data_IF_695573634256
#
_entry.id   IF_695573634256
#
_cell.length_a   1.000
_cell.length_b   1.000
_cell.length_c   1.000
_cell.angle_alpha   90.00
_cell.angle_beta   90.00
_cell.angle_gamma   90.00
#
_symmetry.space_group_name_H-M   'P 1'
#
loop_
_entity.id
_entity.type
_entity.pdbx_description
1 polymer ?
#
# COMPACT_ATOMS: atom_id res chain seq x y z
N UNK A 1 8.60 -41.59 -3.13
CA UNK A 1 7.75 -40.00 -2.63
C UNK A 1 6.62 -40.99 -2.85
N UNK A 2 5.61 -41.06 -1.74
CA UNK A 2 4.16 -41.45 -1.53
C UNK A 2 3.27 -40.65 -2.20
N UNK A 3 2.68 -41.66 -2.97
CA UNK A 3 1.67 -41.05 -4.44
C UNK A 3 0.45 -39.93 -3.24
N UNK A 4 0.05 -38.86 -3.91
CA UNK A 4 -0.40 -38.03 -3.57
C UNK A 4 -1.59 -38.25 -3.41
N UNK A 5 -2.81 -38.46 -2.83
CA UNK A 5 -3.70 -39.63 -2.77
C UNK A 5 -5.08 -38.07 -3.32
N UNK A 6 -4.29 -36.77 -3.27
CA UNK A 6 -5.45 -35.46 -3.33
C UNK A 6 -4.74 -34.65 -3.58
N UNK A 7 -5.86 -33.49 -4.64
CA UNK A 7 -5.10 -32.42 -5.40
C UNK A 7 -4.85 -31.08 -4.25
N UNK A 8 -4.56 -31.26 -3.09
CA UNK A 8 -4.11 -30.14 -2.26
C UNK A 8 -2.77 -30.10 -2.02
N UNK A 9 -2.41 -29.24 -1.76
CA UNK A 9 -0.72 -29.22 -1.37
C UNK A 9 -0.57 -29.21 -0.17
N UNK A 10 0.29 -29.99 0.60
CA UNK A 10 0.56 -30.27 2.07
C UNK A 10 2.37 -30.23 2.03
N UNK A 11 2.10 -28.63 2.53
CA UNK A 11 3.72 -27.38 2.67
C UNK A 11 4.29 -28.38 3.28
N UNK A 12 5.55 -28.44 2.97
CA UNK A 12 6.62 -29.07 3.93
C UNK A 12 6.90 -28.24 5.16
N UNK A 13 7.65 -28.68 5.92
CA UNK A 13 7.90 -27.96 7.17
C UNK A 13 8.95 -26.77 6.83
N UNK A 14 8.75 -25.76 7.06
CA UNK A 14 9.26 -24.32 6.73
C UNK A 14 9.47 -23.35 8.02
N UNK A 15 11.08 -22.95 7.88
CA UNK A 15 11.27 -21.87 9.30
C UNK A 15 10.72 -20.58 9.08
N UNK A 16 10.43 -20.22 7.49
CA UNK A 16 10.30 -18.82 7.52
C UNK A 16 8.99 -18.41 8.43
N UNK A 17 7.71 -19.23 8.85
CA UNK A 17 6.74 -18.37 9.92
C UNK A 17 7.71 -17.87 11.03
N UNK A 18 8.47 -18.84 11.66
CA UNK A 18 8.71 -18.25 12.76
C UNK A 18 10.06 -17.48 12.92
N UNK A 19 10.56 -17.73 12.33
CA UNK A 19 11.50 -16.45 11.68
C UNK A 19 10.89 -15.08 11.51
N UNK A 20 10.11 -14.94 10.55
CA UNK A 20 9.23 -13.68 10.59
C UNK A 20 8.49 -13.08 11.72
N UNK A 21 8.08 -14.45 12.22
CA UNK A 21 7.52 -13.69 13.99
C UNK A 21 8.57 -13.18 14.88
N UNK A 22 9.99 -13.86 15.27
CA UNK A 22 10.98 -13.21 15.44
C UNK A 22 11.53 -12.36 15.28
N UNK A 23 11.57 -11.89 13.95
CA UNK A 23 11.69 -10.72 13.16
C UNK A 23 10.97 -9.39 13.36
N UNK A 24 9.05 -9.66 13.00
CA UNK A 24 8.71 -8.81 13.50
C UNK A 24 8.28 -8.44 14.84
N UNK A 25 8.90 -9.31 15.77
CA UNK A 25 8.66 -8.60 17.21
C UNK A 25 9.97 -7.68 17.43
N UNK A 26 11.37 -8.28 16.35
CA UNK A 26 12.63 -7.34 16.97
C UNK A 26 12.04 -5.78 16.65
N UNK A 27 11.63 -5.90 15.24
CA UNK A 27 11.04 -4.58 14.66
C UNK A 27 10.11 -3.63 15.28
N UNK A 28 9.38 -4.43 15.86
CA UNK A 28 8.03 -3.61 17.17
C UNK A 28 9.09 -3.09 18.09
N UNK A 29 9.99 -3.88 19.05
CA UNK A 29 10.26 -3.63 20.19
C UNK A 29 11.41 -2.39 20.22
N UNK A 30 12.14 -2.44 18.40
CA UNK A 30 12.89 -1.24 18.13
C UNK A 30 12.02 -0.06 17.91
N UNK A 31 11.31 -0.32 16.98
CA UNK A 31 10.35 1.11 17.16
C UNK A 31 9.58 1.76 18.09
N UNK A 32 9.08 0.94 19.30
CA UNK A 32 8.90 1.11 20.30
C UNK A 32 9.92 1.89 21.00
N UNK A 33 10.77 1.30 21.38
CA UNK A 33 12.03 1.94 21.86
C UNK A 33 12.48 3.23 21.15
N UNK A 34 12.30 3.44 20.18
CA UNK A 34 13.13 4.10 19.12
C UNK A 34 11.85 5.95 19.27
N UNK A 35 10.15 5.74 19.55
CA UNK A 35 9.69 6.03 19.88
C UNK A 35 10.00 6.91 21.50
N UNK A 36 10.67 6.33 22.55
CA UNK A 36 10.31 6.67 23.65
C UNK A 36 11.84 7.15 23.98
N UNK A 37 12.71 6.55 23.75
CA UNK A 37 14.23 6.91 24.13
C UNK A 37 15.11 8.10 23.27
N UNK A 38 15.83 9.14 23.73
CA UNK A 38 16.02 10.04 22.81
C UNK A 38 17.88 9.46 22.83
N UNK A 39 18.39 8.14 23.18
CA UNK A 39 20.00 7.40 23.36
C UNK A 39 20.37 7.18 22.05
N UNK A 40 19.70 7.48 21.02
CA UNK A 40 20.16 7.04 19.32
C UNK A 40 20.09 5.69 19.18
N UNK A 41 20.17 4.58 20.15
CA UNK A 41 20.33 3.35 19.77
C UNK A 41 19.89 2.57 19.16
N UNK A 42 18.59 2.78 19.54
CA UNK A 42 17.33 1.85 19.04
C UNK A 42 16.71 1.70 17.27
N UNK A 43 17.11 2.66 16.30
CA UNK A 43 17.22 2.94 15.09
C UNK A 43 17.70 1.63 14.54
N UNK A 44 18.77 1.37 15.13
CA UNK A 44 19.43 -0.50 14.41
C UNK A 44 18.99 -1.25 15.13
N UNK A 45 18.09 -1.39 16.34
CA UNK A 45 17.58 -2.46 16.26
C UNK A 45 15.86 -2.87 15.52
N UNK A 46 14.99 -1.64 14.86
CA UNK A 46 14.09 -1.94 14.17
C UNK A 46 14.76 -1.95 12.67
N UNK A 47 15.74 -1.30 12.83
CA UNK A 47 16.36 -1.35 11.08
C UNK A 47 16.96 -3.23 10.87
N UNK A 48 17.82 -3.85 11.65
CA UNK A 48 17.52 -5.05 11.90
C UNK A 48 16.33 -6.21 11.65
N UNK A 49 15.58 -5.59 12.44
CA UNK A 49 14.17 -6.57 12.37
C UNK A 49 13.55 -6.33 11.16
N UNK A 50 13.60 -5.08 10.65
CA UNK A 50 12.99 -5.20 9.34
C UNK A 50 13.78 -5.69 8.37
N UNK A 51 15.12 -5.21 8.32
CA UNK A 51 16.22 -6.67 7.27
C UNK A 51 15.70 -7.59 7.34
N UNK A 52 15.31 -8.65 8.19
CA UNK A 52 15.33 -9.68 8.30
C UNK A 52 13.77 -9.93 8.33
N UNK A 53 13.01 -9.42 8.45
CA UNK A 53 11.53 -9.42 8.23
C UNK A 53 11.38 -9.63 6.31
N UNK A 54 12.55 -8.24 5.62
CA UNK A 54 12.52 -8.11 4.56
C UNK A 54 12.96 -9.77 3.57
N UNK A 55 13.77 -10.03 4.51
CA UNK A 55 15.04 -10.96 3.76
C UNK A 55 13.69 -12.76 4.15
N UNK A 56 13.25 -12.84 4.88
CA UNK A 56 12.69 -13.74 5.40
C UNK A 56 11.16 -13.91 3.88
N UNK A 57 10.44 -12.49 3.78
CA UNK A 57 9.66 -12.46 3.36
C UNK A 57 10.40 -12.85 1.36
N UNK A 58 11.27 -12.09 0.80
CA UNK A 58 11.61 -12.97 0.03
C UNK A 58 11.95 -14.12 -0.47
N UNK A 59 12.77 -14.75 0.97
CA UNK A 59 12.99 -16.12 0.95
C UNK A 59 11.96 -17.23 0.98
N UNK A 60 10.70 -16.30 1.45
CA UNK A 60 9.26 -17.36 1.52
C UNK A 60 8.54 -17.42 -0.03
N UNK A 61 8.62 -16.27 -0.19
CA UNK A 61 8.07 -15.90 -1.81
C UNK A 61 9.06 -16.87 -3.12
N UNK A 62 10.19 -16.73 -3.07
CA UNK A 62 11.24 -17.34 -3.70
C UNK A 62 10.46 -18.84 -3.85
N UNK A 63 9.99 -19.76 -2.44
CA UNK A 63 9.95 -20.83 -2.47
C UNK A 63 8.49 -21.35 -2.94
N UNK A 64 8.00 -20.17 -2.66
CA UNK A 64 6.28 -20.68 -3.54
C UNK A 64 6.20 -20.41 -4.86
N UNK A 65 7.57 -19.30 -5.18
CA UNK A 65 7.53 -19.59 -6.85
C UNK A 65 8.11 -21.04 -7.51
N UNK A 66 8.97 -21.01 -6.85
CA UNK A 66 9.38 -22.90 -6.65
C UNK A 66 8.43 -23.68 -6.88
N UNK A 67 7.41 -23.60 -5.86
CA UNK A 67 6.46 -24.74 -5.85
C UNK A 67 5.51 -24.43 -7.19
N UNK A 68 5.38 -23.33 -7.66
CA UNK A 68 4.41 -23.18 -8.37
C UNK A 68 5.19 -23.22 -9.68
N UNK A 69 6.13 -23.20 -10.16
CA UNK A 69 6.94 -23.44 -11.75
C UNK A 69 7.93 -24.16 -12.27
N UNK A 70 8.24 -24.90 -10.72
CA UNK A 70 8.91 -25.82 -10.92
C UNK A 70 8.48 -27.70 -10.17
N UNK A 71 8.11 -27.39 -9.07
CA UNK A 71 7.24 -28.34 -8.42
C UNK A 71 6.05 -28.91 -8.88
N UNK A 72 5.38 -27.88 -9.36
CA UNK A 72 3.95 -28.37 -9.91
C UNK A 72 2.77 -28.44 -9.39
N UNK A 73 3.25 -27.71 -7.97
CA UNK A 73 2.20 -27.89 -6.79
C UNK A 73 0.83 -27.06 -6.80
N UNK A 74 1.06 -26.37 -7.77
CA UNK A 74 -0.54 -24.91 -7.94
C UNK A 74 -1.36 -26.27 -8.51
N UNK A 75 -2.03 -26.82 -7.84
CA UNK A 75 -3.32 -27.62 -8.93
C UNK A 75 -4.09 -26.74 -8.80
N UNK A 76 -5.52 -26.78 -9.27
CA UNK A 76 -6.29 -26.22 -9.58
C UNK A 76 -7.41 -26.13 -8.37
N UNK A 77 -7.41 -26.62 -7.37
CA UNK A 77 -8.36 -26.56 -5.97
C UNK A 77 -7.21 -25.53 -5.49
N UNK A 78 -5.67 -25.61 -5.03
CA UNK A 78 -5.04 -24.75 -4.73
C UNK A 78 -4.92 -23.39 -5.27
N UNK A 79 -4.93 -22.88 -6.58
CA UNK A 79 -5.32 -21.66 -7.07
C UNK A 79 -6.42 -20.93 -6.68
N UNK A 80 -7.35 -21.82 -6.46
CA UNK A 80 -8.87 -21.40 -6.03
C UNK A 80 -8.72 -20.77 -4.67
N UNK A 81 -8.12 -21.47 -3.88
CA UNK A 81 -7.37 -21.49 -2.75
C UNK A 81 -6.74 -19.84 -2.73
N UNK A 82 -5.99 -19.75 -3.16
CA UNK A 82 -4.89 -18.64 -3.42
C UNK A 82 -5.47 -17.40 -4.02
N UNK A 83 -6.72 -17.65 -5.08
CA UNK A 83 -7.53 -16.43 -5.03
C UNK A 83 -8.39 -16.08 -3.76
N UNK A 84 -9.37 -16.97 -3.34
CA UNK A 84 -9.72 -16.73 -1.87
C UNK A 84 -9.22 -15.77 -1.15
N UNK A 85 -7.73 -16.49 -0.77
CA UNK A 85 -6.01 -15.90 -0.03
C UNK A 85 -6.50 -14.10 -0.34
N UNK A 86 -6.72 -14.18 -1.61
CA UNK A 86 -6.02 -12.62 -2.01
C UNK A 86 -7.01 -11.90 -1.76
N UNK A 87 -7.92 -12.28 -2.20
CA UNK A 87 -10.02 -12.10 -2.42
C UNK A 87 -9.35 -11.50 -0.46
N UNK A 88 -9.33 -12.41 0.72
CA UNK A 88 -9.57 -11.97 1.81
C UNK A 88 -8.43 -10.45 2.16
N UNK A 89 -7.15 -11.22 1.88
CA UNK A 89 -6.08 -9.44 1.67
C UNK A 89 -6.28 -8.16 1.18
N UNK A 90 -7.29 -8.88 0.35
CA UNK A 90 -7.61 -7.35 0.14
C UNK A 90 -8.73 -6.71 0.65
N UNK A 91 -9.61 -7.63 1.34
CA UNK A 91 -10.60 -7.25 2.01
C UNK A 91 -10.02 -6.59 3.55
N UNK A 92 -9.27 -6.99 3.97
CA UNK A 92 -8.63 -6.95 5.12
C UNK A 92 -7.54 -5.37 4.96
N UNK A 93 -7.38 -5.29 3.84
CA UNK A 93 -6.64 -3.50 3.54
C UNK A 93 -7.53 -2.63 3.03
N UNK A 94 -8.95 -3.12 2.52
CA UNK A 94 -10.12 -2.11 2.54
C UNK A 94 -10.36 -2.15 3.73
N UNK A 95 -10.51 -2.62 4.82
CA UNK A 95 -10.93 -2.58 6.31
C UNK A 95 -9.64 -1.40 6.84
N UNK A 96 -8.05 -1.80 6.94
CA UNK A 96 -7.26 -1.14 7.38
C UNK A 96 -7.74 0.73 6.53
N UNK A 97 -8.09 1.10 5.50
CA UNK A 97 -7.78 2.17 4.86
C UNK A 97 -9.40 2.51 5.34
N UNK A 98 -10.63 1.86 5.84
CA UNK A 98 -11.81 2.17 6.18
C UNK A 98 -11.52 3.21 7.65
N UNK A 99 -10.41 2.75 8.25
CA UNK A 99 -10.05 2.89 9.58
C UNK A 99 -9.33 4.65 9.68
N UNK A 100 -9.15 4.57 8.40
CA UNK A 100 -7.76 5.78 8.42
C UNK A 100 -9.47 6.97 7.57
N UNK A 101 -10.19 6.62 6.88
CA UNK A 101 -11.07 7.46 6.41
C UNK A 101 -12.15 7.58 7.65
N UNK A 102 -12.27 6.85 8.32
CA UNK A 102 -13.07 7.04 9.77
C UNK A 102 -12.49 8.48 10.70
N UNK A 103 -11.22 7.93 10.90
CA UNK A 103 -10.27 8.78 11.58
C UNK A 103 -10.66 10.45 11.07
N UNK A 104 -10.42 10.43 9.14
CA UNK A 104 -10.50 11.94 8.47
C UNK A 104 -12.15 12.59 9.02
N UNK A 105 -12.87 11.39 8.57
CA UNK A 105 -14.47 11.85 8.75
C UNK A 105 -15.37 12.19 10.14
N UNK A 106 -14.16 11.43 11.22
CA UNK A 106 -14.91 12.08 12.23
C UNK A 106 -14.27 13.65 12.80
N UNK A 107 -13.21 13.84 12.28
CA UNK A 107 -12.86 15.08 12.73
C UNK A 107 -13.16 15.97 11.92
N UNK A 108 -13.37 15.68 10.50
CA UNK A 108 -14.05 16.75 9.79
C UNK A 108 -15.40 17.09 9.48
N UNK A 109 -16.40 16.19 9.68
CA UNK A 109 -17.82 15.94 9.48
C UNK A 109 -17.83 16.67 11.24
N UNK A 110 -17.45 16.37 11.91
CA UNK A 110 -17.42 16.69 13.18
C UNK A 110 -16.47 18.28 14.38
N UNK A 111 -16.23 18.88 13.79
CA UNK A 111 -14.86 19.70 14.38
C UNK A 111 -15.61 20.48 15.07
N UNK A 112 -16.39 20.86 15.96
CA UNK A 112 -17.05 21.44 16.77
C UNK A 112 -18.26 20.52 17.31
N UNK A 113 -18.11 19.86 18.14
CA UNK A 113 -19.75 19.60 18.81
C UNK A 113 -19.86 20.16 20.06
N UNK A 114 -20.87 20.64 20.31
CA UNK A 114 -21.72 21.48 21.51
C UNK A 114 -21.47 20.27 22.46
N UNK A 115 -20.80 18.99 22.83
CA UNK A 115 -20.78 17.98 23.58
C UNK A 115 -19.68 18.26 24.62
N UNK A 116 -19.77 17.72 25.47
CA UNK A 116 -18.75 18.51 26.58
C UNK A 116 -17.19 17.32 26.26
N UNK A 117 -17.49 16.38 25.46
CA UNK A 117 -16.60 15.16 25.30
C UNK A 117 -15.46 15.41 24.08
N UNK A 118 -16.17 16.99 23.46
CA UNK A 118 -15.31 17.06 22.28
C UNK A 118 -14.86 18.91 22.85
N UNK A 119 -14.60 19.14 23.32
CA UNK A 119 -14.26 20.39 24.24
C UNK A 119 -12.90 20.88 23.74
N UNK A 120 -12.38 19.64 23.90
CA UNK A 120 -10.61 19.74 23.61
C UNK A 120 -10.46 19.67 22.12
N UNK A 121 -11.31 19.46 21.38
CA UNK A 121 -11.29 19.18 20.05
C UNK A 121 -11.79 20.53 19.43
N UNK A 122 -12.55 21.05 19.86
CA UNK A 122 -13.42 22.52 19.67
C UNK A 122 -12.02 23.51 19.87
N UNK A 123 -10.88 23.42 21.26
CA UNK A 123 -9.93 24.44 21.03
C UNK A 123 -9.13 23.99 20.25
N UNK A 124 -8.98 22.74 19.67
CA UNK A 124 -7.74 22.94 18.40
C UNK A 124 -8.18 23.10 17.14
N UNK A 125 -9.53 22.91 16.78
CA UNK A 125 -10.29 23.28 15.62
C UNK A 125 -10.67 24.28 14.93
N UNK A 126 -11.15 25.12 16.23
CA UNK A 126 -11.55 26.32 16.20
C UNK A 126 -13.72 25.75 16.03
N UNK A 127 -14.14 25.10 16.02
CA UNK A 127 -15.40 24.16 15.27
C UNK A 127 -15.30 24.68 13.94
N UNK A 128 -14.38 24.66 13.10
CA UNK A 128 -14.16 24.74 11.40
C UNK A 128 -13.90 23.58 11.03
N UNK A 129 -13.97 23.06 9.66
CA UNK A 129 -13.00 22.20 8.87
C UNK A 129 -13.18 22.92 7.17
N UNK A 130 -11.48 22.91 6.79
CA UNK A 130 -10.38 22.40 7.55
C UNK A 130 -9.89 23.68 8.64
N UNK A 131 -9.51 23.37 10.16
CA UNK A 131 -9.24 24.40 10.20
C UNK A 131 -8.01 25.70 10.44
N UNK A 132 -8.65 26.66 10.89
CA UNK A 132 -8.12 28.45 10.38
C UNK A 132 -6.39 28.51 9.87
N UNK A 133 -6.11 27.68 10.99
CA UNK A 133 -4.61 27.63 10.96
C UNK A 133 -3.56 26.67 9.54
N UNK A 134 -4.78 26.38 9.17
CA UNK A 134 -4.82 25.61 7.86
C UNK A 134 -5.24 26.54 6.22
N UNK A 135 -5.80 27.67 6.52
CA UNK A 135 -6.12 28.65 5.51
C UNK A 135 -4.77 28.76 4.51
N UNK A 136 -4.55 29.10 3.64
CA UNK A 136 -3.73 29.45 2.01
C UNK A 136 -2.46 28.11 2.21
N UNK A 137 -2.52 27.24 2.85
CA UNK A 137 -2.02 26.41 3.29
C UNK A 137 -1.72 24.81 2.52
N UNK A 138 -3.28 24.66 2.08
CA UNK A 138 -3.70 23.74 1.32
C UNK A 138 -3.04 23.25 0.08
N UNK A 139 -3.26 21.76 -0.12
CA UNK A 139 -2.92 21.75 -1.65
C UNK A 139 -4.38 22.21 -2.15
N UNK A 140 -3.80 22.68 -3.61
CA UNK A 140 -4.61 23.18 -4.64
C UNK A 140 -5.39 21.40 -5.54
N UNK A 141 -6.23 20.72 -4.98
CA UNK A 141 -6.49 19.69 -5.94
C UNK A 141 -6.20 19.61 -7.45
N UNK A 142 -6.20 20.62 -7.97
CA UNK A 142 -5.99 20.47 -9.60
C UNK A 142 -4.88 21.10 -10.12
N UNK A 143 -3.89 20.55 -9.18
CA UNK A 143 -2.59 20.98 -9.74
C UNK A 143 -2.36 19.18 -10.19
N UNK A 144 -0.91 19.16 -8.84
CA UNK A 144 -0.24 17.61 -8.54
C UNK A 144 -1.56 16.57 -8.20
N UNK A 145 -2.45 16.79 -7.15
CA UNK A 145 -3.43 16.12 -7.05
C UNK A 145 -4.05 15.47 -8.03
N UNK A 146 -4.23 16.22 -8.76
CA UNK A 146 -5.24 15.64 -9.92
C UNK A 146 -4.53 15.47 -11.13
N UNK A 147 -2.87 15.67 -11.54
CA UNK A 147 -2.23 14.80 -12.21
C UNK A 147 -1.75 13.22 -12.10
N UNK A 148 -1.66 13.33 -10.84
CA UNK A 148 -1.57 12.05 -9.79
C UNK A 148 -2.58 10.92 -9.91
N UNK A 149 -3.73 11.37 -10.14
CA UNK A 149 -4.88 10.57 -10.37
C UNK A 149 -5.24 10.15 -12.02
N UNK A 150 -4.83 11.26 -12.97
CA UNK A 150 -4.50 10.66 -14.31
C UNK A 150 -3.73 9.22 -14.51
N UNK A 151 -2.26 9.72 -13.72
CA UNK A 151 -1.07 8.64 -13.75
C UNK A 151 -1.90 7.32 -13.48
N UNK A 152 -2.32 7.23 -12.19
CA UNK A 152 -2.51 5.86 -11.44
C UNK A 152 -3.58 5.08 -12.28
N UNK A 153 -4.85 6.27 -12.80
CA UNK A 153 -5.84 5.59 -13.25
C UNK A 153 -5.41 5.18 -14.94
N UNK A 154 -4.35 5.76 -15.36
CA UNK A 154 -3.82 5.26 -16.93
C UNK A 154 -3.66 3.89 -16.17
N UNK A 155 -2.15 3.55 -15.43
CA UNK A 155 -1.76 2.75 -15.28
C UNK A 155 -2.68 1.37 -14.97
N UNK A 156 -3.83 1.51 -14.15
CA UNK A 156 -4.86 0.82 -14.18
C UNK A 156 -5.24 -0.19 -15.36
N UNK A 157 -5.40 1.21 -16.65
CA UNK A 157 -5.70 0.69 -17.91
C UNK A 157 -4.68 -0.06 -18.45
N UNK A 158 -3.58 0.29 -18.15
CA UNK A 158 -2.19 -0.73 -18.48
C UNK A 158 -1.83 -2.05 -17.90
N UNK A 159 -2.05 -2.10 -16.71
CA UNK A 159 -2.26 -3.41 -16.07
C UNK A 159 -3.00 -4.20 -16.70
N UNK A 160 -4.28 -3.37 -17.16
CA UNK A 160 -5.88 -4.35 -17.73
C UNK A 160 -5.35 -4.98 -18.84
N UNK A 161 -4.70 -4.01 -19.68
CA UNK A 161 -4.10 -3.90 -20.98
C UNK A 161 -2.76 -5.84 -20.85
N UNK A 162 -1.86 -5.35 -20.14
CA UNK A 162 -0.94 -6.39 -19.58
C UNK A 162 -1.49 -7.95 -19.54
N UNK A 163 -2.75 -7.80 -18.58
CA UNK A 163 -3.52 -9.33 -18.78
C UNK A 163 -4.13 -9.44 -19.43
N UNK A 164 -4.99 -9.04 -20.70
CA UNK A 164 -5.31 -9.07 -21.60
C UNK A 164 -4.58 -9.71 -22.58
N UNK A 165 -3.61 -9.26 -22.93
CA UNK A 165 -2.68 -9.20 -23.73
C UNK A 165 -2.08 -10.80 -23.70
N UNK A 166 -1.57 -10.88 -22.09
CA UNK A 166 -1.00 -12.72 -21.52
C UNK A 166 -2.15 -13.37 -21.88
N UNK A 167 -3.41 -13.37 -21.55
CA UNK A 167 -4.29 -13.85 -22.13
C UNK A 167 -4.52 -14.20 -23.53
N UNK A 168 -3.95 -14.00 -24.35
CA UNK A 168 -4.21 -13.66 -25.65
C UNK A 168 -2.95 -14.65 -26.15
N UNK A 169 -2.01 -14.76 -25.23
CA UNK A 169 -0.56 -15.02 -25.56
C UNK A 169 0.36 -14.47 -26.53
N UNK A 170 -0.10 -12.63 -26.38
CA UNK A 170 0.90 -11.84 -26.59
C UNK A 170 1.65 -11.34 -25.89
N UNK A 171 2.77 -11.84 -26.03
CA UNK A 171 3.78 -11.68 -24.96
C UNK A 171 4.79 -10.61 -25.12
N UNK A 172 4.66 -9.51 -25.75
CA UNK A 172 5.25 -8.48 -26.53
C UNK A 172 4.38 -7.38 -25.99
N UNK A 173 2.94 -7.86 -26.26
CA UNK A 173 2.14 -6.39 -25.74
C UNK A 173 1.84 -6.16 -24.27
N UNK A 174 2.10 -7.63 -23.54
CA UNK A 174 2.19 -8.17 -22.28
C UNK A 174 3.69 -7.25 -21.67
N UNK A 175 4.39 -7.03 -21.77
CA UNK A 175 5.60 -6.71 -21.44
C UNK A 175 5.83 -5.70 -21.29
N UNK A 176 5.26 -5.29 -22.60
CA UNK A 176 5.04 -3.26 -22.87
C UNK A 176 3.92 -2.85 -21.47
N UNK A 177 2.97 -3.03 -21.71
CA UNK A 177 1.99 -2.55 -20.88
C UNK A 177 2.44 -2.60 -19.70
N UNK A 178 3.14 -3.64 -19.28
CA UNK A 178 3.03 -3.91 -17.67
C UNK A 178 4.21 -2.93 -17.35
N UNK A 179 5.74 -2.67 -18.31
CA UNK A 179 6.41 -1.73 -18.27
C UNK A 179 6.16 -0.04 -17.97
N UNK A 180 4.90 -0.06 -18.40
CA UNK A 180 4.62 1.27 -18.72
C UNK A 180 3.52 1.04 -17.50
N UNK A 181 2.69 0.19 -17.00
CA UNK A 181 2.08 0.16 -15.29
C UNK A 181 3.26 0.74 -14.73
N UNK A 182 4.44 0.05 -14.28
CA UNK A 182 5.62 0.49 -13.48
C UNK A 182 6.11 1.77 -13.48
N UNK A 183 6.41 2.26 -14.70
CA UNK A 183 6.23 3.38 -15.05
C UNK A 183 6.11 4.52 -14.70
N UNK A 184 4.27 4.41 -14.79
CA UNK A 184 3.23 5.12 -14.18
C UNK A 184 3.52 5.30 -12.85
N UNK A 185 3.53 3.94 -12.31
CA UNK A 185 3.61 3.79 -10.19
C UNK A 185 4.66 4.26 -10.19
N UNK A 186 5.58 4.44 -10.92
CA UNK A 186 7.44 5.15 -9.88
C UNK A 186 6.99 6.94 -10.33
N UNK A 187 6.68 7.48 -11.66
CA UNK A 187 5.99 8.44 -11.21
C UNK A 187 4.76 9.16 -10.79
N UNK A 188 3.81 8.56 -10.31
CA UNK A 188 3.22 8.57 -9.21
C UNK A 188 3.75 8.41 -8.14
N UNK A 189 4.69 8.06 -7.56
CA UNK A 189 5.09 8.20 -6.35
C UNK A 189 6.45 8.96 -6.40
N UNK A 190 7.15 9.36 -7.09
CA UNK A 190 8.08 10.38 -7.24
C UNK A 190 7.54 11.82 -7.64
N UNK A 191 6.06 12.03 -8.03
CA UNK A 191 5.03 13.23 -7.64
C UNK A 191 4.65 13.49 -6.41
N UNK A 192 4.22 12.35 -5.95
CA UNK A 192 3.46 12.35 -4.24
C UNK A 192 5.04 13.24 -3.61
N UNK A 193 5.97 12.13 -3.86
CA UNK A 193 7.37 12.61 -2.52
C UNK A 193 7.48 14.38 -2.35
N UNK A 194 7.26 14.91 -4.08
CA UNK A 194 7.76 16.25 -4.26
C UNK A 194 7.05 16.81 -3.75
N UNK A 195 5.39 16.49 -3.77
CA UNK A 195 4.04 17.06 -3.02
C UNK A 195 4.46 16.94 -1.68
N UNK A 196 5.07 16.13 -1.11
CA UNK A 196 5.33 16.51 0.68
C UNK A 196 6.03 17.13 1.21
N UNK A 197 7.25 17.77 0.02
CA UNK A 197 8.35 18.41 0.43
C UNK A 197 7.88 19.47 0.13
N UNK A 198 6.87 20.07 -0.84
CA UNK A 198 6.21 21.49 -1.16
C UNK A 198 5.49 21.86 0.08
N UNK A 199 4.81 20.55 1.46
CA UNK A 199 3.86 21.01 2.25
C UNK A 199 4.33 22.07 2.91
N UNK A 200 3.19 22.94 3.23
CA UNK A 200 3.66 24.03 4.24
C UNK A 200 3.20 23.85 5.36
N UNK A 201 2.79 22.47 5.79
CA UNK A 201 2.13 21.77 7.22
C UNK A 201 3.51 19.63 7.33
N UNK A 202 3.28 20.33 8.41
CA UNK A 202 4.31 18.88 9.09
C UNK A 202 3.94 18.20 9.72
N UNK A 203 3.62 16.69 9.70
CA UNK A 203 3.05 15.81 10.57
C UNK A 203 3.38 16.28 11.79
N UNK A 204 4.76 16.81 12.41
CA UNK A 204 5.24 17.05 13.78
C UNK A 204 4.44 18.37 14.17
N UNK A 205 3.91 17.82 15.57
CA UNK A 205 2.98 18.83 16.93
C UNK A 205 3.27 19.84 16.73
N UNK A 206 3.95 20.60 15.95
CA UNK A 206 4.24 22.17 16.10
C UNK A 206 2.92 23.01 16.18
N UNK A 207 3.20 23.70 17.89
CA UNK A 207 2.17 24.34 18.43
C UNK A 207 2.42 25.99 18.21
N UNK A 208 3.66 26.15 18.18
CA UNK A 208 4.41 27.42 18.02
C UNK A 208 3.96 28.74 16.47
N UNK A 209 3.89 27.70 15.72
CA UNK A 209 4.48 27.66 14.39
C UNK A 209 3.06 27.29 13.34
N UNK A 210 2.08 26.49 14.12
CA UNK A 210 0.58 26.25 13.73
C UNK A 210 0.68 25.50 12.44
N UNK A 211 2.00 24.55 12.03
CA UNK A 211 2.41 23.81 11.00
C UNK A 211 1.75 22.31 11.37
N UNK A 212 1.49 21.85 12.21
CA UNK A 212 0.92 20.37 12.73
C UNK A 212 -0.12 20.03 13.43
N UNK A 213 -0.79 19.24 13.80
CA UNK A 213 -2.08 19.03 14.25
C UNK A 213 -2.79 17.89 13.60
N UNK A 214 -4.05 18.02 13.89
CA UNK A 214 -5.50 17.14 13.57
C UNK A 214 -5.32 17.20 12.00
N UNK A 215 -5.18 18.14 11.33
CA UNK A 215 -5.52 17.89 9.57
C UNK A 215 -4.13 16.87 8.90
N UNK A 216 -3.23 17.67 9.14
CA UNK A 216 -1.96 17.31 8.69
C UNK A 216 -1.51 15.88 9.27
N UNK A 217 -1.95 15.08 10.44
CA UNK A 217 -2.18 13.71 11.13
C UNK A 217 -2.67 12.85 10.08
N UNK A 218 -4.33 13.64 9.94
CA UNK A 218 -5.03 12.77 9.62
C UNK A 218 -4.45 12.30 7.45
N UNK A 219 -4.06 13.77 6.89
CA UNK A 219 -3.59 13.88 6.12
C UNK A 219 -2.48 13.24 5.76
N UNK A 220 -1.51 13.10 6.26
CA UNK A 220 -0.39 12.75 5.83
C UNK A 220 -0.32 10.75 6.45
N UNK A 221 -0.71 10.47 7.20
CA UNK A 221 -1.57 8.98 7.46
C UNK A 221 -2.16 8.28 6.42
N UNK A 222 -3.43 8.86 5.90
CA UNK A 222 -4.01 8.24 5.08
C UNK A 222 -3.10 8.31 3.54
N UNK A 223 -2.54 9.34 3.15
CA UNK A 223 -1.88 9.40 2.17
C UNK A 223 -0.62 8.83 1.92
N UNK A 224 0.17 8.84 2.81
CA UNK A 224 1.10 8.03 3.63
C UNK A 224 0.98 6.73 3.41
N UNK A 225 0.12 6.03 4.12
CA UNK A 225 0.24 4.45 3.51
C UNK A 225 -0.64 4.32 2.30
N UNK A 226 -1.01 4.96 1.65
CA UNK A 226 -1.79 4.91 0.22
C UNK A 226 -0.14 4.85 -0.40
N UNK A 227 0.92 5.61 -0.61
CA UNK A 227 1.58 5.41 -1.16
C UNK A 227 2.93 4.57 -0.90
N UNK A 228 2.93 4.21 0.56
CA UNK A 228 3.32 2.94 0.40
C UNK A 228 2.67 1.61 -0.04
N UNK A 229 1.52 1.43 -0.10
CA UNK A 229 0.86 0.39 -0.66
C UNK A 229 1.44 0.74 -2.35
N UNK A 230 1.01 1.84 -2.76
CA UNK A 230 1.65 2.28 -4.51
C UNK A 230 2.76 1.41 -4.42
N UNK A 231 3.88 1.71 -3.42
CA UNK A 231 5.47 1.44 -3.61
C UNK A 231 5.42 -0.23 -3.54
N UNK A 232 4.97 -0.87 -3.05
CA UNK A 232 4.47 -2.35 -2.61
C UNK A 232 3.73 -2.96 -3.75
N UNK A 233 2.78 -2.37 -4.30
CA UNK A 233 2.23 -2.54 -5.91
C UNK A 233 3.48 -2.35 -6.77
N UNK A 234 4.18 -1.73 -6.84
CA UNK A 234 4.98 -1.56 -7.92
C UNK A 234 6.26 -2.16 -7.83
N UNK A 235 6.70 -2.36 -6.62
CA UNK A 235 7.49 -3.85 -6.27
C UNK A 235 6.47 -4.98 -7.05
N UNK A 236 5.65 -5.45 -6.48
CA UNK A 236 4.85 -6.33 -6.86
C UNK A 236 4.80 -6.68 -8.40
N UNK A 237 4.46 -5.24 -9.18
CA UNK A 237 4.32 -5.75 -10.43
C UNK A 237 5.52 -5.74 -11.21
N UNK A 238 6.95 -5.30 -11.06
CA UNK A 238 8.10 -5.61 -11.16
C UNK A 238 8.71 -6.70 -10.94
N UNK A 239 8.13 -7.34 -9.80
CA UNK A 239 8.54 -9.22 -9.57
C UNK A 239 7.37 -9.98 -10.83
N UNK A 240 6.78 -9.43 -11.11
CA UNK A 240 5.75 -10.21 -12.13
C UNK A 240 6.43 -9.91 -13.78
N UNK A 241 7.14 -8.90 -13.62
CA UNK A 241 7.80 -8.08 -14.88
C UNK A 241 8.65 -8.59 -15.12
N UNK A 242 9.61 -9.19 -14.49
CA UNK A 242 10.95 -10.08 -13.69
C UNK A 242 10.58 -11.65 -14.65
N UNK A 243 9.66 -11.51 -14.06
CA UNK A 243 9.09 -13.60 -13.79
C UNK A 243 8.56 -13.42 -15.52
N UNK A 244 7.85 -12.23 -16.42
CA UNK A 244 7.30 -12.56 -17.39
C UNK A 244 8.31 -13.13 -18.42
N UNK A 245 9.59 -12.02 -17.97
CA UNK A 245 10.59 -11.99 -18.83
C UNK A 245 11.30 -13.43 -18.99
N UNK A 246 11.28 -13.75 -17.89
CA UNK A 246 11.58 -15.50 -17.39
C UNK A 246 10.61 -16.65 -18.44
N UNK A 247 9.52 -16.19 -18.91
CA UNK A 247 8.50 -16.74 -19.15
C UNK A 247 7.53 -18.18 -18.06
N UNK A 248 7.52 -17.62 -16.85
CA UNK A 248 6.98 -18.65 -15.61
C UNK A 248 5.40 -18.40 -16.01
N UNK A 249 4.79 -16.90 -16.48
CA UNK A 249 3.42 -16.98 -17.03
C UNK A 249 2.75 -17.38 -18.18
N UNK A 250 1.55 -18.30 -18.35
CA UNK A 250 0.88 -19.07 -19.53
C UNK A 250 -0.51 -18.20 -19.46
N UNK A 251 -1.25 -18.21 -20.47
CA UNK A 251 -2.65 -17.89 -20.57
C UNK A 251 -3.74 -18.91 -19.58
N UNK A 252 -3.21 -20.13 -19.10
CA UNK A 252 -3.63 -20.91 -18.08
C UNK A 252 -3.38 -20.94 -16.77
N UNK A 253 -2.21 -20.14 -16.84
CA UNK A 253 -1.03 -20.06 -14.91
C UNK A 253 -0.09 -18.71 -14.96
N UNK A 254 -1.22 -17.66 -14.49
CA UNK A 254 -0.68 -17.10 -14.44
C UNK A 254 -1.32 -15.85 -13.12
N UNK A 255 -1.31 -16.93 -12.04
CA UNK A 255 -2.14 -16.48 -11.01
C UNK A 255 -1.23 -14.94 -10.20
N UNK A 256 -0.21 -15.24 -10.01
CA UNK A 256 0.42 -14.25 -9.40
C UNK A 256 0.25 -12.55 -10.02
N UNK A 257 0.51 -12.26 -11.59
CA UNK A 257 -0.56 -11.45 -12.45
C UNK A 257 -1.49 -11.18 -11.99
N UNK A 258 -2.67 -11.89 -11.90
CA UNK A 258 -3.71 -11.81 -11.66
C UNK A 258 -4.35 -11.23 -10.02
N UNK A 259 -3.36 -11.15 -8.76
CA UNK A 259 -3.38 -11.09 -7.47
C UNK A 259 -2.64 -9.22 -7.82
N UNK A 260 -1.51 -9.05 -8.26
CA UNK A 260 -0.80 -7.89 -8.57
C UNK A 260 -1.77 -7.35 -9.36
N UNK A 261 -2.38 -7.49 -10.32
CA UNK A 261 -3.59 -6.54 -10.87
C UNK A 261 -4.60 -6.33 -9.99
N UNK A 262 -5.06 -7.04 -9.06
CA UNK A 262 -6.57 -7.23 -8.37
C UNK A 262 -5.74 -6.06 -6.92
N UNK A 263 -4.53 -6.37 -6.65
CA UNK A 263 -3.88 -5.27 -5.53
C UNK A 263 -4.07 -3.80 -6.40
N UNK A 264 -3.36 -3.72 -7.52
CA UNK A 264 -2.78 -2.53 -8.25
C UNK A 264 -4.39 -1.66 -7.97
N UNK A 265 -5.39 -2.48 -8.85
CA UNK A 265 -6.83 -1.66 -8.91
C UNK A 265 -7.21 -0.98 -7.60
N UNK A 266 -6.99 -1.99 -6.40
CA UNK A 266 -7.62 -1.70 -5.10
C UNK A 266 -6.77 -0.14 -4.95
N UNK A 267 -5.78 -0.40 -5.25
CA UNK A 267 -4.83 0.84 -4.78
C UNK A 267 -4.98 2.08 -5.48
N UNK A 268 -5.39 1.87 -7.11
CA UNK A 268 -6.44 2.94 -7.58
C UNK A 268 -7.91 3.40 -7.24
N UNK A 269 -8.68 2.47 -6.42
CA UNK A 269 -10.02 2.46 -5.86
C UNK A 269 -9.86 3.68 -4.35
N UNK A 270 -8.50 3.26 -3.65
CA UNK A 270 -8.26 3.98 -2.52
C UNK A 270 -7.81 5.54 -2.89
N UNK A 271 -7.14 5.44 -3.96
CA UNK A 271 -7.06 6.84 -4.71
C UNK A 271 -7.77 7.84 -4.75
N UNK A 272 -8.45 7.41 -5.70
CA UNK A 272 -9.99 7.93 -6.14
C UNK A 272 -10.97 8.61 -4.91
N UNK A 273 -11.09 7.38 -4.02
CA UNK A 273 -11.31 7.96 -2.43
C UNK A 273 -10.68 9.16 -1.93
N UNK A 274 -9.47 9.25 -1.47
CA UNK A 274 -8.45 10.19 -1.07
C UNK A 274 -8.79 11.33 -1.91
N UNK A 275 -8.37 11.10 -3.33
CA UNK A 275 -8.62 12.69 -3.96
C UNK A 275 -9.73 13.12 -3.63
N UNK A 276 -10.77 12.55 -3.52
CA UNK A 276 -12.06 13.15 -3.72
C UNK A 276 -12.39 13.50 -1.88
N UNK A 277 -12.13 12.89 -1.13
CA UNK A 277 -12.60 13.47 0.48
C UNK A 277 -11.00 14.30 1.08
N UNK A 278 -10.39 13.97 0.70
CA UNK A 278 -8.63 14.48 1.34
C UNK A 278 -8.77 15.92 0.45
N UNK A 279 -8.60 15.90 -0.61
CA UNK A 279 -8.13 17.14 -1.43
C UNK A 279 -9.20 18.05 -2.21
N UNK A 280 -10.52 17.47 -2.37
CA UNK A 280 -11.22 18.13 -3.58
C UNK A 280 -12.06 18.29 -2.01
N UNK A 281 -12.80 17.56 -1.37
CA UNK A 281 -13.87 18.13 -0.62
C UNK A 281 -13.20 18.71 0.83
N UNK A 282 -12.48 18.36 1.53
CA UNK A 282 -11.56 19.10 2.30
C UNK A 282 -10.35 20.42 1.92
N UNK A 283 -10.40 20.33 0.76
CA UNK A 283 -9.71 21.39 0.05
C UNK A 283 -9.83 22.71 0.21
N UNK A 284 -9.28 23.79 -0.44
CA UNK A 284 -9.21 25.17 -0.61
C UNK A 284 -10.52 25.46 -1.34
#
# INVERSE_FOLDING_TARGET
MSEQKHPYHLVDPSPWPIVAAASALVMFLGLISYMHDDSGSYPMVFAIGASFLIFTAYKWWVDVVREAEYEGHHSKPVEIGLRYGMALFIASEVMFFLAWFWAFFDVSLYPGANSPELVARNEFLGGVWPPEQMEGKLFNPWEIPFLNTIILLSSGGTVTWAHHALRQDDRKNFLIALFITIALGIAFTSLQAHEYDMAQFTFAFDLENGTGGIYPSTFFMATGFHGAHVIIGTLFLIVCFVRGMLGHFRPDHHFGLEAAAWYWHFVDVVWLFLFSAIYWWAGP
#
